data_IF_004023661741
#
_entry.id   IF_004023661741
#
_cell.length_a   1.000
_cell.length_b   1.000
_cell.length_c   1.000
_cell.angle_alpha   90.00
_cell.angle_beta   90.00
_cell.angle_gamma   90.00
#
_symmetry.space_group_name_H-M   'P 1'
#
loop_
_entity.id
_entity.type
_entity.pdbx_description
1 polymer ?
#
# COMPACT_ATOMS: atom_id res chain seq x y z
N UNK A 1 8.89 6.41 5.54
CA UNK A 1 9.42 5.44 4.97
C UNK A 1 8.25 4.35 5.22
N UNK A 2 7.30 3.92 4.54
CA UNK A 2 6.09 2.68 4.99
C UNK A 2 6.88 1.09 4.91
N UNK A 3 5.46 0.46 5.25
CA UNK A 3 5.72 -0.77 5.14
C UNK A 3 6.48 -2.00 3.84
N UNK A 4 5.70 -0.83 2.94
CA UNK A 4 5.47 -1.73 1.38
C UNK A 4 5.92 -0.66 0.34
N UNK A 5 7.10 -0.35 0.80
CA UNK A 5 7.98 1.35 -0.42
C UNK A 5 7.80 0.70 -1.85
N UNK A 6 7.80 -0.47 -2.08
CA UNK A 6 7.72 -1.30 -3.72
C UNK A 6 6.24 -1.34 -4.11
N UNK A 7 4.86 -1.21 -3.14
CA UNK A 7 3.71 -1.62 -3.47
C UNK A 7 3.01 -0.03 -3.90
N UNK A 8 3.44 1.10 -2.62
CA UNK A 8 3.06 2.31 -2.22
C UNK A 8 4.32 3.51 -2.50
N UNK A 9 3.92 4.60 -3.47
CA UNK A 9 4.46 5.96 -3.36
C UNK A 9 3.85 6.71 -2.81
N UNK A 10 4.26 7.78 -2.49
CA UNK A 10 3.56 9.48 -2.29
C UNK A 10 3.82 10.09 -3.46
N UNK A 11 2.92 10.91 -3.87
CA UNK A 11 2.61 12.02 -4.79
C UNK A 11 2.97 13.16 -4.10
N UNK A 12 3.43 14.22 -5.23
CA UNK A 12 3.22 15.47 -5.01
C UNK A 12 2.85 16.34 -3.78
N UNK A 13 1.19 15.34 -3.60
CA UNK A 13 0.38 15.96 -2.57
C UNK A 13 0.27 15.48 -1.63
N UNK A 14 1.22 14.37 -1.06
CA UNK A 14 1.39 13.61 0.11
C UNK A 14 0.47 12.00 0.19
N UNK A 15 -0.05 11.97 -1.06
CA UNK A 15 -1.49 10.84 -1.17
C UNK A 15 -0.31 9.76 -2.00
N UNK A 16 -0.68 8.04 -0.89
CA UNK A 16 -0.20 7.58 -1.20
C UNK A 16 -0.96 6.83 -2.50
N UNK A 17 -0.11 6.08 -3.73
CA UNK A 17 -0.31 5.92 -4.34
C UNK A 17 0.25 4.53 -4.79
N UNK A 18 -0.52 3.78 -5.40
CA UNK A 18 -0.39 1.98 -5.99
C UNK A 18 0.29 1.88 -7.14
N UNK A 19 1.27 1.46 -6.78
CA UNK A 19 2.49 0.94 -8.19
C UNK A 19 1.87 0.18 -8.74
N UNK A 20 1.74 -0.77 -8.19
CA UNK A 20 1.19 -2.38 -8.60
C UNK A 20 0.01 -2.82 -8.41
N UNK A 21 -0.92 -2.93 -9.69
CA UNK A 21 -1.88 -3.86 -9.80
C UNK A 21 -2.14 -4.74 -10.43
N UNK A 22 -2.42 -6.16 -10.20
CA UNK A 22 -2.55 -6.77 -9.25
C UNK A 22 -1.40 -6.58 -8.42
N UNK A 23 -1.53 -6.93 -6.75
CA UNK A 23 -0.08 -6.88 -6.08
C UNK A 23 0.14 -8.22 -6.17
N UNK A 24 1.30 -7.96 -6.67
CA UNK A 24 2.57 -9.38 -6.58
C UNK A 24 2.16 -10.15 -5.65
N UNK A 25 2.32 -11.96 -6.06
CA UNK A 25 1.59 -12.55 -4.97
C UNK A 25 2.97 -12.87 -3.69
N UNK A 26 4.13 -11.85 -3.91
CA UNK A 26 5.42 -12.21 -2.86
C UNK A 26 5.09 -11.13 -1.95
N UNK A 27 4.34 -9.85 -2.25
CA UNK A 27 3.44 -8.78 -1.72
C UNK A 27 2.31 -8.74 -0.80
N UNK A 28 1.63 -9.59 -1.21
CA UNK A 28 0.26 -9.51 -0.56
C UNK A 28 0.54 -9.46 0.83
N UNK A 29 1.41 -10.38 1.55
CA UNK A 29 1.69 -9.83 2.90
C UNK A 29 1.74 -8.46 3.64
N UNK A 30 2.55 -7.80 2.74
CA UNK A 30 3.12 -6.44 3.01
C UNK A 30 2.01 -5.93 2.58
N UNK A 31 1.13 -5.72 1.44
CA UNK A 31 -0.33 -5.01 1.73
C UNK A 31 -1.06 -4.95 2.69
N UNK A 32 -0.94 -6.32 2.96
CA UNK A 32 -2.06 -6.19 4.05
C UNK A 32 -1.67 -5.83 5.51
N UNK A 33 -0.25 -5.51 5.38
CA UNK A 33 0.38 -5.07 6.57
C UNK A 33 0.38 -3.86 7.06
N UNK A 34 0.43 -3.11 5.57
CA UNK A 34 0.13 -2.04 5.43
C UNK A 34 -1.38 -1.40 5.73
N UNK A 35 -2.12 -2.27 4.76
CA UNK A 35 -3.48 -1.66 5.31
C UNK A 35 -3.63 -2.00 7.12
N UNK A 36 -3.48 -3.08 7.86
CA UNK A 36 -3.71 -2.98 9.26
C UNK A 36 -3.11 -1.74 10.15
N UNK A 37 -1.87 -1.41 9.53
CA UNK A 37 -0.88 -0.24 10.06
C UNK A 37 -1.59 0.88 10.07
N UNK A 38 -2.48 1.21 8.38
CA UNK A 38 -2.97 2.45 8.28
C UNK A 38 -3.39 3.21 8.85
N UNK A 39 -3.25 4.25 10.26
CA UNK A 39 -3.61 4.94 10.59
C UNK A 39 -4.87 6.04 10.65
N UNK A 40 -5.27 6.03 8.94
CA UNK A 40 -6.41 7.33 8.42
C UNK A 40 -7.00 5.81 8.31
N UNK A 41 -6.86 4.63 7.53
CA UNK A 41 -7.68 3.37 7.24
C UNK A 41 -7.98 3.93 5.51
N UNK A 42 -6.73 4.71 5.34
CA UNK A 42 -6.82 4.96 4.11
C UNK A 42 -7.01 3.77 2.98
N UNK A 43 -6.04 2.85 3.16
CA UNK A 43 -5.74 1.72 2.08
C UNK A 43 -6.86 0.61 2.21
N UNK A 44 -7.57 0.06 1.70
CA UNK A 44 -8.50 -0.80 0.95
C UNK A 44 -8.22 -2.00 0.08
N UNK A 45 -8.23 -2.91 0.32
CA UNK A 45 -8.11 -4.16 -0.08
C UNK A 45 -9.40 -4.44 -0.81
N UNK A 46 -9.34 -4.47 -2.10
CA UNK A 46 -10.63 -5.26 -3.10
C UNK A 46 -9.79 -6.53 -3.79
N UNK A 47 -10.97 -7.74 -3.60
CA UNK A 47 -10.61 -8.50 -4.33
C UNK A 47 -11.41 -8.77 -5.95
#
# INVERSE_FOLDING_TARGET
>A
MGIAPDLFDLDDNDYAVVKADPVPADQEELAEQSIAECPRAALLRKD
#
